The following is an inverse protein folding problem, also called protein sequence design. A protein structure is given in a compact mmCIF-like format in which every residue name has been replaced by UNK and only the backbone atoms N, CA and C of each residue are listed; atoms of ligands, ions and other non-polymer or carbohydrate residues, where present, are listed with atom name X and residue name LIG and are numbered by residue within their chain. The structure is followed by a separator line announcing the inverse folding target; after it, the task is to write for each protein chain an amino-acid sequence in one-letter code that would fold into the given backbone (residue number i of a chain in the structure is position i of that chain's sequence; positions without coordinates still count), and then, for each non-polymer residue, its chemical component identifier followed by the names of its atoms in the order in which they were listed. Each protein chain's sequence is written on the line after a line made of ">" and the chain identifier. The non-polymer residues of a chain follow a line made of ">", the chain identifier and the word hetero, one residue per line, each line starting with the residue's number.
data_IF_732901884618
#
_entry.id   IF_732901884618
#
_cell.length_a   1.000
_cell.length_b   1.000
_cell.length_c   1.000
_cell.angle_alpha   90.00
_cell.angle_beta   90.00
_cell.angle_gamma   90.00
#
_symmetry.space_group_name_H-M   'P 1'
#
loop_
_entity.id
_entity.type
_entity.pdbx_description
1 polymer ?
#
# COMPACT_ATOMS: atom_id res chain seq x y z
N UNK A 1 -69.47 -0.05 58.77
CA UNK A 1 -68.30 0.01 59.65
C UNK A 1 -67.89 -1.43 59.41
N UNK A 2 -66.27 -1.79 59.32
CA UNK A 2 -65.94 -3.17 59.10
C UNK A 2 -66.71 -4.21 60.32
N UNK A 3 -66.69 -5.11 60.12
CA UNK A 3 -66.79 -6.00 60.61
C UNK A 3 -65.85 -6.51 61.48
N UNK A 4 -65.90 -7.23 62.91
CA UNK A 4 -64.82 -7.44 63.75
C UNK A 4 -63.71 -8.44 63.24
N UNK A 5 -64.84 -9.56 62.54
CA UNK A 5 -63.67 -10.59 61.83
C UNK A 5 -63.12 -10.27 60.41
N UNK A 6 -63.40 -9.35 59.94
CA UNK A 6 -63.02 -8.62 58.87
C UNK A 6 -61.50 -7.85 59.00
N UNK A 7 -61.80 -6.54 60.70
CA UNK A 7 -60.48 -6.13 60.71
C UNK A 7 -59.17 -7.04 61.82
N UNK A 8 -60.08 -8.15 62.13
CA UNK A 8 -58.84 -8.91 63.20
C UNK A 8 -58.48 -10.32 62.08
N UNK A 9 -59.12 -10.86 61.22
CA UNK A 9 -58.30 -11.55 60.27
C UNK A 9 -58.02 -11.64 58.90
N UNK A 10 -59.36 -10.75 58.07
CA UNK A 10 -58.77 -10.14 56.56
C UNK A 10 -57.85 -9.63 56.45
N UNK A 11 -57.96 -8.29 57.03
CA UNK A 11 -57.38 -7.24 56.81
C UNK A 11 -55.71 -7.36 57.21
N UNK A 12 -55.35 -7.99 58.06
CA UNK A 12 -53.99 -8.39 58.67
C UNK A 12 -53.37 -9.30 57.61
N UNK A 13 -54.14 -10.41 56.99
CA UNK A 13 -53.73 -11.48 55.75
C UNK A 13 -53.88 -10.00 54.89
N UNK A 14 -54.45 -9.44 54.11
CA UNK A 14 -54.05 -9.14 52.87
C UNK A 14 -53.35 -7.56 53.20
N UNK A 15 -52.94 -7.08 53.88
CA UNK A 15 -52.37 -5.93 54.55
C UNK A 15 -50.98 -7.03 54.05
N UNK A 16 -50.42 -8.06 54.77
CA UNK A 16 -49.10 -8.82 54.35
C UNK A 16 -49.07 -9.15 53.28
N UNK A 17 -50.13 -9.85 52.35
CA UNK A 17 -50.00 -10.12 51.09
C UNK A 17 -49.86 -8.96 50.28
N UNK A 18 -49.89 -7.88 50.43
CA UNK A 18 -49.98 -6.67 49.55
C UNK A 18 -48.30 -6.44 49.96
N UNK A 19 -47.79 -6.01 51.16
CA UNK A 19 -46.65 -6.09 51.40
C UNK A 19 -45.52 -6.82 51.05
N UNK A 20 -45.97 -7.97 50.96
CA UNK A 20 -45.21 -9.49 50.13
C UNK A 20 -45.16 -8.81 48.46
N UNK A 21 -46.50 -9.03 47.86
CA UNK A 21 -46.40 -8.85 46.75
C UNK A 21 -45.06 -7.24 46.17
N UNK A 22 -46.01 -6.34 47.08
CA UNK A 22 -44.87 -4.53 46.47
C UNK A 22 -43.29 -5.06 46.99
N UNK A 23 -43.04 -5.91 48.27
CA UNK A 23 -41.66 -6.42 48.61
C UNK A 23 -41.04 -6.82 46.94
N UNK A 24 -41.99 -8.23 46.12
CA UNK A 24 -41.31 -8.68 44.91
C UNK A 24 -41.59 -7.83 43.65
N UNK A 25 -42.19 -6.93 43.83
CA UNK A 25 -42.54 -5.77 42.72
C UNK A 25 -41.12 -4.93 43.12
N UNK A 26 -40.47 -4.40 43.86
CA UNK A 26 -39.54 -3.46 44.21
C UNK A 26 -38.16 -4.92 43.83
N UNK A 27 -38.09 -5.92 44.30
CA UNK A 27 -36.68 -6.60 44.10
C UNK A 27 -36.75 -6.96 42.78
N UNK A 28 -37.59 -6.99 41.88
CA UNK A 28 -37.99 -7.68 40.57
C UNK A 28 -36.79 -6.68 39.93
N UNK A 29 -35.65 -7.95 39.21
CA UNK A 29 -34.93 -7.43 38.34
C UNK A 29 -35.62 -7.99 36.64
N UNK A 30 -34.86 -6.75 35.84
CA UNK A 30 -35.21 -7.54 34.17
C UNK A 30 -35.23 -8.77 33.81
N UNK A 31 -36.01 -9.19 33.10
CA UNK A 31 -35.85 -10.61 32.65
C UNK A 31 -34.74 -11.12 31.77
N UNK A 32 -34.26 -9.77 31.15
CA UNK A 32 -33.03 -9.98 30.54
C UNK A 32 -32.02 -9.04 30.98
N UNK A 33 -30.51 -9.42 31.08
CA UNK A 33 -29.58 -8.87 31.73
C UNK A 33 -29.33 -8.43 30.43
N UNK A 34 -29.49 -6.32 30.18
CA UNK A 34 -29.28 -5.91 28.73
C UNK A 34 -27.57 -5.35 29.21
N UNK A 35 -26.94 -5.33 29.88
CA UNK A 35 -25.81 -4.83 30.52
C UNK A 35 -24.57 -4.98 29.70
N UNK A 36 -23.68 -3.67 29.12
CA UNK A 36 -22.88 -4.02 28.08
C UNK A 36 -22.03 -4.93 29.23
N UNK A 37 -21.51 -6.08 28.11
CA UNK A 37 -20.24 -7.03 28.57
C UNK A 37 -19.00 -6.22 29.03
N UNK A 38 -18.53 -7.04 29.88
CA UNK A 38 -16.76 -6.65 30.36
C UNK A 38 -15.51 -6.23 29.29
N UNK A 39 -15.25 -5.37 29.50
CA UNK A 39 -14.22 -4.75 28.73
C UNK A 39 -13.19 -5.87 28.22
N UNK A 40 -13.20 -6.29 27.08
CA UNK A 40 -12.09 -6.94 27.07
C UNK A 40 -10.62 -7.32 26.40
N UNK A 41 -9.86 -6.60 27.01
CA UNK A 41 -8.40 -6.51 26.17
C UNK A 41 -7.99 -6.36 24.90
N UNK A 42 -8.49 -7.91 24.68
CA UNK A 42 -7.93 -8.01 23.36
C UNK A 42 -9.17 -7.52 22.04
N UNK A 43 -10.16 -7.58 22.83
CA UNK A 43 -11.17 -6.66 21.36
C UNK A 43 -10.77 -5.33 21.31
N UNK A 44 -10.25 -4.59 22.64
CA UNK A 44 -9.98 -3.21 22.59
C UNK A 44 -8.24 -2.71 21.31
N UNK A 45 -7.65 -3.78 22.13
CA UNK A 45 -6.03 -3.94 21.39
C UNK A 45 -6.01 -5.21 20.26
N UNK A 46 -5.48 -4.60 19.28
CA UNK A 46 -5.43 -5.71 18.23
C UNK A 46 -3.88 -5.65 17.78
N UNK A 47 -3.30 -6.31 18.89
CA UNK A 47 -1.63 -6.87 18.97
C UNK A 47 -0.98 -7.39 17.52
N UNK A 48 -1.91 -7.99 16.84
CA UNK A 48 -1.25 -8.61 15.60
C UNK A 48 -1.13 -7.72 14.70
N UNK A 49 -2.15 -6.60 15.06
CA UNK A 49 -1.87 -5.57 14.17
C UNK A 49 -0.70 -4.79 14.59
N UNK A 50 -0.56 -4.59 15.80
CA UNK A 50 0.61 -3.95 16.47
C UNK A 50 2.30 -4.45 15.89
N UNK A 51 2.07 -5.49 15.94
CA UNK A 51 3.15 -6.50 15.31
C UNK A 51 3.84 -6.37 14.26
N UNK A 52 2.70 -6.67 13.17
CA UNK A 52 2.85 -6.20 11.68
C UNK A 52 3.55 -5.07 11.13
N UNK A 53 3.02 -3.90 11.84
CA UNK A 53 3.47 -2.45 11.76
C UNK A 53 4.82 -2.43 12.96
N UNK A 54 5.18 -2.90 13.30
CA UNK A 54 6.44 -2.58 14.16
C UNK A 54 7.99 -3.65 13.06
N UNK A 55 7.11 -4.90 12.62
CA UNK A 55 7.83 -5.64 12.06
C UNK A 55 8.41 -4.81 10.32
N UNK A 56 7.03 -4.66 9.86
CA UNK A 56 7.48 -3.79 8.05
C UNK A 56 8.02 -2.47 8.51
N UNK A 57 7.81 -1.96 9.87
CA UNK A 57 8.99 -0.40 9.84
C UNK A 57 10.56 -0.91 10.28
N UNK A 58 10.82 -2.32 10.92
CA UNK A 58 11.86 -2.54 11.31
C UNK A 58 12.43 -3.08 9.60
N UNK A 59 11.72 -3.71 8.83
CA UNK A 59 12.25 -4.11 7.20
C UNK A 59 12.32 -2.88 6.84
N UNK A 60 11.84 -1.49 6.97
CA UNK A 60 12.40 -0.53 6.16
C UNK A 60 13.33 -0.17 6.38
N UNK A 61 13.48 0.07 7.75
CA UNK A 61 14.68 0.99 8.55
C UNK A 61 16.29 -0.22 7.74
N UNK A 62 16.04 -1.72 8.17
CA UNK A 62 17.28 -2.10 7.22
C UNK A 62 17.79 -1.66 6.24
N UNK A 63 16.16 -1.80 5.16
CA UNK A 63 16.51 -1.73 4.09
C UNK A 63 16.79 -0.40 3.45
N UNK A 64 16.58 0.66 4.30
CA UNK A 64 17.04 2.09 3.90
C UNK A 64 18.90 2.03 4.18
N UNK A 65 19.03 1.64 5.66
CA UNK A 65 20.50 1.27 6.09
C UNK A 65 21.51 1.13 4.87
N UNK A 66 20.83 -0.39 4.14
CA UNK A 66 21.42 -0.77 3.22
C UNK A 66 21.68 -0.04 2.14
N UNK A 67 20.70 0.72 1.84
CA UNK A 67 20.36 1.68 0.75
C UNK A 67 21.67 2.77 0.87
N UNK A 68 21.79 2.97 1.92
CA UNK A 68 22.20 4.38 2.37
C UNK A 68 24.15 3.96 1.88
N UNK A 69 24.41 2.92 3.03
CA UNK A 69 25.65 2.34 2.84
C UNK A 69 25.79 1.61 1.40
N UNK A 70 24.96 1.39 0.08
CA UNK A 70 25.42 1.03 -0.89
C UNK A 70 25.54 2.37 -1.72
N UNK A 71 24.95 3.75 -1.38
CA UNK A 71 24.73 4.86 -2.20
C UNK A 71 25.98 5.64 -1.59
N UNK A 72 26.85 5.66 -0.57
CA UNK A 72 27.58 5.82 0.47
C UNK A 72 28.81 5.46 -0.47
N UNK A 73 29.11 4.05 -0.37
CA UNK A 73 29.71 3.58 -1.35
C UNK A 73 30.16 3.99 -2.65
N UNK A 74 29.38 3.84 -3.56
CA UNK A 74 29.24 4.53 -4.89
C UNK A 74 29.60 5.69 -4.99
N UNK A 75 29.14 6.74 -4.12
CA UNK A 75 29.01 8.58 -4.24
C UNK A 75 30.67 8.28 -3.64
N UNK A 76 31.67 7.69 -2.75
CA UNK A 76 32.64 7.90 -2.73
C UNK A 76 33.88 7.37 -3.88
N UNK A 77 33.59 6.11 -4.62
CA UNK A 77 34.00 5.63 -5.75
C UNK A 77 33.52 6.90 -6.88
N UNK A 78 34.05 7.99 -7.41
CA UNK A 78 33.34 9.15 -8.25
C UNK A 78 34.46 8.41 -9.88
N UNK A 79 33.88 6.70 -10.29
CA UNK A 79 34.19 6.37 -11.37
C UNK A 79 33.34 7.13 -12.95
N UNK A 80 32.16 7.93 -12.59
CA UNK A 80 32.07 8.50 -13.65
C UNK A 80 32.54 10.15 -13.94
N UNK A 81 32.84 10.16 -14.90
CA UNK A 81 33.48 11.57 -15.17
C UNK A 81 31.98 12.59 -15.59
N UNK A 82 31.50 13.00 -14.49
CA UNK A 82 30.05 13.49 -14.08
C UNK A 82 30.30 15.28 -14.25
N UNK A 83 31.61 15.23 -15.51
CA UNK A 83 31.64 17.14 -16.03
C UNK A 83 31.26 16.38 -17.17
N UNK A 84 30.41 17.76 -17.76
CA UNK A 84 29.87 17.86 -19.45
C UNK A 84 31.24 19.10 -19.27
N UNK A 85 32.33 18.11 -20.41
CA UNK A 85 33.06 19.29 -21.29
C UNK A 85 32.54 20.04 -21.83
N UNK A 86 31.83 19.88 -22.64
CA UNK A 86 30.78 20.52 -23.24
C UNK A 86 29.46 20.82 -22.96
N UNK A 87 28.81 22.21 -22.85
CA UNK A 87 27.42 22.59 -22.54
C UNK A 87 26.59 21.38 -23.35
N UNK A 88 25.65 20.64 -22.78
CA UNK A 88 24.16 20.31 -23.63
C UNK A 88 23.78 20.86 -24.82
N UNK A 89 23.55 20.36 -25.63
CA UNK A 89 23.17 20.50 -27.26
C UNK A 89 22.21 21.44 -27.00
N UNK A 90 22.10 22.65 -27.32
CA UNK A 90 21.00 23.27 -27.25
C UNK A 90 19.80 22.53 -28.25
N UNK A 91 19.04 22.24 -27.64
CA UNK A 91 17.56 21.73 -28.43
C UNK A 91 16.72 22.71 -28.86
N UNK A 92 16.24 23.84 -27.93
CA UNK A 92 15.88 24.95 -28.58
C UNK A 92 15.57 25.32 -30.28
N UNK A 93 16.44 24.67 -30.63
CA UNK A 93 16.50 24.70 -32.37
C UNK A 93 16.01 23.77 -32.66
N UNK A 94 15.42 22.52 -32.73
CA UNK A 94 14.87 21.42 -33.62
C UNK A 94 13.20 22.28 -33.42
N UNK A 95 13.15 23.21 -34.78
CA UNK A 95 12.12 23.67 -35.14
C UNK A 95 11.87 22.17 -36.51
N UNK A 96 11.25 21.53 -36.46
CA UNK A 96 11.05 20.30 -37.79
C UNK A 96 11.03 21.22 -38.60
N UNK A 97 12.18 20.88 -39.67
CA UNK A 97 11.96 20.98 -40.69
C UNK A 97 10.69 20.83 -41.59
N UNK A 98 9.72 20.90 -41.31
CA UNK A 98 8.59 20.28 -42.20
C UNK A 98 8.64 20.41 -43.84
N UNK A 99 8.99 19.57 -44.51
CA UNK A 99 8.78 19.61 -46.21
C UNK A 99 7.47 19.28 -46.68
N UNK A 100 7.40 20.49 -47.42
CA UNK A 100 6.16 19.65 -48.17
C UNK A 100 6.99 18.76 -49.02
N UNK A 101 5.51 17.62 -49.79
CA UNK A 101 5.66 16.78 -50.21
C UNK A 101 6.13 16.53 -51.35
N UNK A 102 6.21 17.84 -52.28
CA UNK A 102 7.26 17.60 -53.31
C UNK A 102 8.86 17.58 -53.09
N UNK A 103 8.86 18.65 -51.86
CA UNK A 103 10.65 18.21 -51.46
C UNK A 103 10.90 17.42 -51.14
N UNK A 104 10.14 16.25 -49.99
CA UNK A 104 9.94 14.83 -49.62
C UNK A 104 10.23 14.14 -50.69
N UNK A 105 9.48 13.71 -51.51
CA UNK A 105 9.82 13.24 -53.04
C UNK A 105 10.95 13.55 -53.98
N UNK A 106 11.65 14.59 -53.75
CA UNK A 106 12.60 14.96 -55.05
C UNK A 106 14.09 14.61 -54.30
N UNK A 107 13.88 14.68 -52.48
CA UNK A 107 14.99 13.97 -51.50
C UNK A 107 15.21 12.52 -51.69
N UNK A 108 14.03 11.71 -52.09
CA UNK A 108 13.73 10.19 -51.90
C UNK A 108 14.34 10.05 -53.17
N UNK A 109 14.03 10.75 -54.19
CA UNK A 109 14.32 10.21 -55.42
C UNK A 109 15.98 10.21 -55.67
N UNK A 110 16.42 11.56 -55.13
CA UNK A 110 17.84 11.55 -55.25
C UNK A 110 19.02 10.41 -54.60
N UNK A 111 17.99 9.94 -53.06
CA UNK A 111 18.49 8.72 -52.55
C UNK A 111 18.89 7.58 -53.56
N UNK A 112 17.71 7.13 -54.21
CA UNK A 112 17.58 5.99 -54.91
C UNK A 112 18.55 5.83 -55.69
N UNK A 113 19.11 6.99 -56.47
CA UNK A 113 20.44 7.15 -57.60
C UNK A 113 21.72 6.67 -56.89
N UNK A 114 21.99 6.76 -55.82
CA UNK A 114 22.95 6.61 -54.65
C UNK A 114 23.40 5.25 -54.35
N UNK A 115 21.80 4.21 -54.32
CA UNK A 115 21.87 3.35 -53.72
C UNK A 115 22.46 1.73 -54.38
N UNK A 116 23.05 1.82 -55.82
CA UNK A 116 23.70 1.36 -55.85
C UNK A 116 25.54 0.77 -55.55
N UNK A 117 25.32 1.12 -54.86
CA UNK A 117 26.83 0.67 -53.95
C UNK A 117 26.34 -0.85 -52.73
N UNK A 118 26.68 -1.98 -53.07
CA UNK A 118 26.51 -2.90 -52.59
C UNK A 118 27.62 -3.23 -51.33
N UNK A 119 27.42 -2.87 -50.41
CA UNK A 119 28.08 -3.27 -49.16
C UNK A 119 27.92 -4.48 -48.34
N UNK A 120 28.99 -5.03 -48.56
CA UNK A 120 29.11 -6.55 -48.09
C UNK A 120 29.37 -6.10 -46.49
N UNK A 121 28.30 -6.31 -45.81
CA UNK A 121 28.53 -6.47 -44.32
C UNK A 121 29.22 -7.85 -43.85
N UNK A 122 30.86 -7.90 -44.10
CA UNK A 122 31.44 -9.13 -43.68
C UNK A 122 31.23 -9.21 -42.30
N UNK A 123 31.18 -9.74 -41.38
CA UNK A 123 31.40 -10.21 -39.78
C UNK A 123 30.98 -9.59 -38.39
N UNK A 124 29.95 -8.85 -38.41
CA UNK A 124 29.62 -8.40 -37.04
C UNK A 124 28.70 -9.29 -36.60
N UNK A 125 29.15 -10.01 -35.63
CA UNK A 125 28.53 -10.59 -34.66
C UNK A 125 28.01 -9.91 -33.32
N UNK A 126 26.70 -10.39 -32.96
CA UNK A 126 25.92 -9.63 -32.02
C UNK A 126 26.39 -10.44 -30.68
N UNK A 127 26.35 -9.54 -29.70
CA UNK A 127 27.18 -9.64 -28.48
C UNK A 127 26.44 -11.31 -27.76
N UNK A 128 25.08 -11.25 -28.48
CA UNK A 128 24.14 -12.85 -27.97
C UNK A 128 24.71 -14.12 -28.53
N UNK A 129 25.26 -13.80 -29.67
CA UNK A 129 26.05 -15.38 -29.94
C UNK A 129 27.48 -15.45 -29.72
N UNK A 130 27.77 -14.43 -29.17
CA UNK A 130 29.61 -14.47 -28.18
C UNK A 130 28.99 -15.46 -26.87
N UNK A 131 27.92 -15.13 -26.24
CA UNK A 131 27.79 -15.41 -24.82
C UNK A 131 27.40 -17.12 -24.92
N UNK A 132 27.10 -17.56 -26.06
CA UNK A 132 26.68 -19.41 -26.27
C UNK A 132 27.88 -19.86 -26.26
N UNK A 133 29.27 -19.26 -26.85
CA UNK A 133 29.95 -20.15 -26.60
C UNK A 133 30.84 -20.42 -25.46
N UNK A 134 30.70 -19.41 -24.42
CA UNK A 134 31.38 -19.59 -23.54
C UNK A 134 30.86 -20.53 -22.14
N UNK A 135 29.33 -21.44 -22.74
CA UNK A 135 29.08 -22.34 -22.03
C UNK A 135 28.68 -23.94 -22.23
N UNK A 136 29.57 -24.15 -23.75
CA UNK A 136 29.51 -25.25 -23.72
C UNK A 136 30.99 -26.26 -24.32
N UNK A 137 31.85 -25.43 -23.42
CA UNK A 137 32.93 -26.09 -22.85
C UNK A 137 33.16 -27.06 -22.02
#
# INVERSE_FOLDING_TARGET
>A
MLSRREKLYQQPWKDRRFQDHRSKVKAALPAIDDRAPASRPHVVTKLKKVQREMDRKTKIQNENFSLLQRLSAIMKVNRLDNHWTKPLPDFQHKVGQFHDVNSLNTRLASRYTDSVQESQHSGVKCYACELNKMVGD
#
